data_IF_624280446429
#
_entry.id   IF_624280446429
#
_cell.length_a   1.000
_cell.length_b   1.000
_cell.length_c   1.000
_cell.angle_alpha   90.00
_cell.angle_beta   90.00
_cell.angle_gamma   90.00
#
_symmetry.space_group_name_H-M   'P 1'
#
loop_
_entity.id
_entity.type
_entity.pdbx_description
1 polymer ?
#
# COMPACT_ATOMS: atom_id res chain seq x y z
N UNK A 1 -14.53 -6.04 -6.56
CA UNK A 1 -13.46 -6.21 -6.95
C UNK A 1 -11.99 -5.30 -5.89
N UNK A 2 -11.19 -6.58 -5.40
CA UNK A 2 -9.97 -5.74 -5.49
C UNK A 2 -9.40 -4.98 -6.03
N UNK A 3 -9.35 -3.42 -5.57
CA UNK A 3 -8.07 -2.80 -6.06
C UNK A 3 -6.67 -1.87 -5.62
N UNK A 4 -5.63 -1.58 -6.19
CA UNK A 4 -4.56 -1.18 -5.30
C UNK A 4 -4.19 0.46 -6.02
N UNK A 5 -3.98 1.30 -4.78
CA UNK A 5 -2.96 2.55 -5.98
C UNK A 5 -2.45 2.57 -5.39
N UNK A 6 -1.41 3.55 -6.06
CA UNK A 6 -0.41 4.14 -5.59
C UNK A 6 -0.55 5.56 -5.51
N UNK A 7 -0.19 6.33 -4.60
CA UNK A 7 -0.10 7.65 -4.50
C UNK A 7 0.44 8.58 -3.88
N UNK A 8 0.71 9.77 -4.33
CA UNK A 8 1.90 11.02 -3.67
C UNK A 8 0.65 11.98 -3.01
N UNK A 9 1.41 11.88 -1.87
CA UNK A 9 0.70 13.39 -0.99
C UNK A 9 1.72 14.67 -0.85
N UNK A 10 1.56 15.63 -1.59
CA UNK A 10 2.85 16.34 -1.69
C UNK A 10 2.63 17.55 -0.41
N UNK A 11 1.74 17.54 0.56
CA UNK A 11 1.82 18.59 1.55
C UNK A 11 2.94 17.39 2.20
N UNK A 12 2.89 16.31 2.37
CA UNK A 12 3.77 15.50 3.60
C UNK A 12 5.31 15.04 2.82
N UNK A 13 5.01 15.43 1.18
CA UNK A 13 5.68 14.75 0.26
C UNK A 13 5.90 13.43 0.21
N UNK A 14 4.88 12.48 0.74
CA UNK A 14 4.64 11.21 0.78
C UNK A 14 4.09 10.17 0.11
N UNK A 15 4.60 8.88 -0.26
CA UNK A 15 3.91 7.75 -0.77
C UNK A 15 3.10 7.17 0.19
N UNK A 16 1.26 7.12 -0.40
CA UNK A 16 0.80 6.02 -0.18
C UNK A 16 0.32 5.01 -0.45
N UNK A 17 0.25 4.03 -0.42
CA UNK A 17 -0.88 2.80 -1.10
C UNK A 17 -1.70 2.38 -0.40
N UNK A 18 -3.23 2.39 -0.48
CA UNK A 18 -4.85 1.48 -0.75
C UNK A 18 -4.56 1.16 -1.10
N UNK A 19 -5.43 0.02 -0.67
CA UNK A 19 -5.93 -1.42 -0.68
C UNK A 19 -7.52 -0.90 -0.49
N UNK A 20 -8.36 -1.42 -1.30
CA UNK A 20 -9.81 -1.24 -1.35
C UNK A 20 -11.11 -2.86 -2.02
N UNK A 21 -10.97 -3.35 -1.04
CA UNK A 21 -12.21 -4.95 -1.22
C UNK A 21 -13.30 -4.45 -0.64
N UNK A 22 -14.78 -5.01 -1.39
CA UNK A 22 -15.77 -4.85 -0.43
C UNK A 22 -15.84 -5.42 0.98
N UNK A 23 -16.18 -3.80 1.90
CA UNK A 23 -16.00 -3.76 2.95
C UNK A 23 -14.63 -3.88 3.85
N UNK A 24 -13.59 -4.01 3.01
CA UNK A 24 -12.11 -3.66 3.43
C UNK A 24 -11.43 -2.46 2.81
N UNK A 25 -10.98 -1.46 3.55
CA UNK A 25 -9.95 -0.41 3.59
C UNK A 25 -8.58 -0.89 3.96
N UNK A 26 -7.73 -0.53 3.30
CA UNK A 26 -6.19 -0.61 4.11
C UNK A 26 -5.04 0.44 3.71
N UNK A 27 -5.16 1.48 4.58
CA UNK A 27 -4.30 2.74 4.10
C UNK A 27 -3.08 2.66 4.74
N UNK A 28 -1.60 2.37 3.63
CA UNK A 28 -0.43 2.76 4.45
C UNK A 28 0.64 3.41 3.95
N UNK A 29 1.09 3.87 4.89
CA UNK A 29 2.24 4.87 4.23
C UNK A 29 4.05 4.59 4.05
N UNK A 30 4.14 4.21 3.06
CA UNK A 30 5.68 3.54 2.03
C UNK A 30 6.70 4.44 2.17
N UNK A 31 7.46 3.92 3.39
CA UNK A 31 8.78 4.36 3.57
C UNK A 31 9.38 4.95 1.74
N UNK A 32 10.18 5.67 2.43
CA UNK A 32 11.10 6.59 0.77
C UNK A 32 12.16 5.73 0.37
N UNK A 33 12.78 5.12 1.29
CA UNK A 33 14.21 4.77 1.12
C UNK A 33 14.07 3.29 0.96
N UNK A 34 12.89 2.86 1.57
CA UNK A 34 12.61 0.88 1.32
C UNK A 34 11.17 1.07 1.57
N UNK A 35 10.44 0.82 -0.57
CA UNK A 35 9.16 0.77 -0.47
C UNK A 35 8.90 -0.26 -0.01
N UNK A 36 9.53 -1.53 0.31
CA UNK A 36 9.00 -2.68 0.82
C UNK A 36 8.49 -2.87 2.64
N UNK A 37 8.84 -1.42 3.21
CA UNK A 37 8.48 -1.15 4.16
C UNK A 37 7.25 -0.26 4.57
N UNK A 38 6.15 -0.87 4.97
CA UNK A 38 5.08 0.03 5.02
C UNK A 38 4.69 0.30 6.44
N UNK A 39 3.68 1.47 6.59
CA UNK A 39 3.14 2.11 7.84
C UNK A 39 1.69 2.28 7.81
N UNK A 40 1.41 1.62 8.82
CA UNK A 40 0.15 1.53 8.79
C UNK A 40 -0.30 3.18 9.44
N UNK A 41 -1.96 3.60 8.27
CA UNK A 41 -2.91 4.47 8.77
C UNK A 41 -3.94 4.34 9.08
N UNK A 42 -4.35 3.85 7.90
CA UNK A 42 -6.48 3.29 8.18
C UNK A 42 -6.50 1.10 7.76
N UNK A 43 -6.68 0.72 8.90
CA UNK A 43 -7.03 -0.60 8.66
C UNK A 43 -8.60 -0.34 9.17
N UNK A 44 -9.68 -0.49 8.07
CA UNK A 44 -10.89 -0.69 7.62
C UNK A 44 -10.84 -2.27 8.20
N UNK A 45 -10.89 -3.06 8.44
CA UNK A 45 -10.81 -4.58 8.09
C UNK A 45 -11.30 -5.57 8.91
N UNK A 46 -13.17 -5.39 9.97
CA UNK A 46 -13.25 -5.46 10.93
C UNK A 46 -13.09 -7.16 10.72
N UNK A 47 -13.11 -8.30 9.93
CA UNK A 47 -13.14 -9.86 10.14
C UNK A 47 -11.70 -10.26 8.93
N UNK A 48 -10.74 -9.89 9.22
CA UNK A 48 -9.61 -9.79 8.67
C UNK A 48 -8.97 -11.06 9.61
N UNK A 49 -8.35 -11.89 9.02
CA UNK A 49 -7.65 -12.77 9.71
C UNK A 49 -6.08 -12.34 9.70
N UNK A 50 -5.24 -13.03 10.50
CA UNK A 50 -3.79 -12.36 10.33
C UNK A 50 -3.25 -12.86 8.93
N UNK A 51 -3.71 -14.23 8.66
CA UNK A 51 -3.17 -14.97 7.67
C UNK A 51 -3.27 -13.93 6.20
N UNK A 52 -4.85 -13.85 6.05
CA UNK A 52 -5.02 -13.06 4.75
C UNK A 52 -4.47 -11.39 5.27
N UNK A 53 -4.54 -10.84 6.39
CA UNK A 53 -3.64 -9.77 6.51
C UNK A 53 -2.03 -9.48 5.92
N UNK A 54 -1.54 -10.68 6.04
CA UNK A 54 -0.07 -10.90 6.23
C UNK A 54 -0.02 -10.92 4.45
N UNK A 55 -0.98 -11.44 3.94
CA UNK A 55 -1.07 -11.81 2.11
C UNK A 55 -1.66 -10.29 1.34
N UNK A 56 -2.13 -9.74 2.15
CA UNK A 56 -2.59 -8.41 1.57
C UNK A 56 -1.52 -7.17 2.27
N UNK A 57 -0.76 -7.55 2.66
CA UNK A 57 0.09 -6.65 2.69
C UNK A 57 1.59 -6.78 2.23
N UNK A 58 1.93 -8.50 1.90
CA UNK A 58 2.82 -8.36 1.14
C UNK A 58 2.68 -8.13 -0.16
N UNK A 59 1.18 -8.05 -0.67
CA UNK A 59 0.52 -7.49 -1.94
C UNK A 59 0.87 -6.19 -1.77
N UNK A 60 0.80 -5.49 -1.13
CA UNK A 60 0.87 -4.22 -1.19
C UNK A 60 2.38 -3.56 -1.17
N UNK A 61 3.45 -4.64 -0.69
CA UNK A 61 4.80 -4.24 -0.80
C UNK A 61 5.62 -4.59 -1.62
N UNK A 62 4.92 -5.62 -2.34
CA UNK A 62 5.09 -6.20 -4.07
C UNK A 62 4.67 -4.81 -4.96
N UNK A 63 3.74 -4.39 -4.64
CA UNK A 63 2.67 -3.23 -5.61
C UNK A 63 3.73 -2.08 -5.31
N UNK A 64 3.78 -1.37 -3.92
CA UNK A 64 4.77 -0.23 -3.68
C UNK A 64 5.54 -0.30 -4.40
N UNK A 65 6.40 -1.15 -4.50
CA UNK A 65 7.81 -1.65 -4.98
C UNK A 65 7.93 -1.43 -6.74
N UNK A 66 7.06 -1.94 -7.66
CA UNK A 66 7.11 -2.03 -8.76
C UNK A 66 6.47 -0.80 -8.96
N UNK A 67 5.91 -0.11 -8.43
CA UNK A 67 5.25 1.03 -9.05
C UNK A 67 6.20 2.18 -8.71
N UNK A 68 6.93 2.05 -7.95
CA UNK A 68 8.46 3.18 -7.35
C UNK A 68 9.23 2.96 -8.64
N UNK A 69 9.97 1.26 -8.70
CA UNK A 69 10.62 1.21 -9.61
C UNK A 69 10.61 1.63 -11.06
N UNK A 70 8.95 1.83 -11.40
CA UNK A 70 8.94 2.76 -12.61
C UNK A 70 8.64 3.85 -12.72
N UNK A 71 8.22 4.51 -11.41
CA UNK A 71 8.60 6.19 -11.45
C UNK A 71 10.46 6.43 -11.40
N UNK A 72 11.33 5.76 -10.90
CA UNK A 72 12.36 6.22 -10.91
C UNK A 72 12.86 5.53 -12.55
N UNK A 73 12.43 5.00 -12.95
CA UNK A 73 13.22 4.38 -14.12
C UNK A 73 12.50 4.96 -15.37
N UNK A 74 11.00 5.80 -15.08
CA UNK A 74 10.77 6.21 -16.11
C UNK A 74 9.61 5.79 -17.32
N UNK A 75 9.24 4.57 -16.60
CA UNK A 75 8.17 3.32 -17.08
C UNK A 75 6.87 2.92 -17.59
#
# INVERSE_FOLDING_TARGET
MKKMNLFYEPTEEQYYILYRDPGRELLFKVDQINPTMLSRIIERAIFLNSNERGQIIKEMEEFAKTEIEKLETGY
#
